data_IF_859490292234
#
_entry.id   IF_859490292234
#
_cell.length_a   1.000
_cell.length_b   1.000
_cell.length_c   1.000
_cell.angle_alpha   90.00
_cell.angle_beta   90.00
_cell.angle_gamma   90.00
#
_symmetry.space_group_name_H-M   'P 1'
#
loop_
_entity.id
_entity.type
_entity.pdbx_description
1 polymer ?
#
# COMPACT_ATOMS: atom_id res chain seq x y z
N UNK A 1 78.65 21.86 52.80
CA UNK A 1 79.01 21.52 54.25
C UNK A 1 77.97 21.10 54.50
N UNK A 2 77.76 19.00 54.47
CA UNK A 2 77.91 18.21 54.80
C UNK A 2 76.70 18.36 56.04
N UNK A 3 76.13 16.69 55.79
CA UNK A 3 76.80 15.50 55.43
C UNK A 3 75.07 14.82 55.41
N UNK A 4 75.53 13.68 54.11
CA UNK A 4 74.99 12.05 54.54
C UNK A 4 73.86 11.49 54.76
N UNK A 5 72.77 11.61 53.98
CA UNK A 5 71.68 10.52 54.18
C UNK A 5 71.69 8.99 53.57
N UNK A 6 72.43 8.33 54.46
CA UNK A 6 73.33 6.81 54.17
C UNK A 6 71.30 6.03 53.92
N UNK A 7 71.49 5.68 52.42
CA UNK A 7 70.34 4.90 52.24
C UNK A 7 70.95 3.19 52.99
N UNK A 8 70.23 2.54 53.75
CA UNK A 8 70.21 1.10 54.43
C UNK A 8 69.69 0.12 53.26
N UNK A 9 69.89 -0.86 53.07
CA UNK A 9 69.62 -2.09 52.65
C UNK A 9 68.61 -2.55 52.78
N UNK A 10 67.68 -1.52 53.32
CA UNK A 10 66.09 -1.79 52.78
C UNK A 10 65.13 -1.58 51.35
N UNK A 11 65.82 -1.40 50.52
CA UNK A 11 65.62 -0.67 49.01
C UNK A 11 65.51 -2.15 48.41
N UNK A 12 66.38 -3.16 48.72
CA UNK A 12 66.58 -4.43 48.14
C UNK A 12 65.63 -5.48 48.50
N UNK A 13 65.53 -5.09 48.99
CA UNK A 13 63.42 -6.19 49.45
C UNK A 13 62.23 -5.99 49.24
N UNK A 14 62.05 -4.47 48.62
CA UNK A 14 61.27 -4.13 48.30
C UNK A 14 60.79 -4.08 46.53
N UNK A 15 61.65 -4.75 45.68
CA UNK A 15 61.79 -4.92 44.67
C UNK A 15 61.31 -6.39 44.24
N UNK A 16 61.43 -7.30 44.71
CA UNK A 16 60.94 -8.94 44.80
C UNK A 16 59.48 -9.13 45.03
N UNK A 17 58.70 -8.03 45.99
CA UNK A 17 57.20 -8.43 46.18
C UNK A 17 55.94 -7.87 45.19
N UNK A 18 56.73 -7.01 44.12
CA UNK A 18 56.04 -6.55 43.02
C UNK A 18 55.43 -7.26 42.26
N UNK A 19 55.56 -8.62 42.19
CA UNK A 19 55.07 -9.65 41.35
C UNK A 19 53.94 -10.62 41.61
N UNK A 20 53.25 -9.96 42.54
CA UNK A 20 51.76 -11.03 42.54
C UNK A 20 50.37 -10.34 42.77
N UNK A 21 50.56 -9.03 42.57
CA UNK A 21 49.18 -7.88 41.93
C UNK A 21 48.80 -7.79 40.76
N UNK A 22 49.44 -7.80 39.96
CA UNK A 22 49.21 -7.61 38.58
C UNK A 22 48.63 -8.63 37.42
N UNK A 23 48.28 -10.28 38.18
CA UNK A 23 47.70 -11.25 37.32
C UNK A 23 46.28 -11.55 37.86
N UNK A 24 45.97 -10.76 38.66
CA UNK A 24 44.34 -10.75 39.15
C UNK A 24 43.28 -9.91 38.78
N UNK A 25 43.48 -9.70 37.43
CA UNK A 25 42.27 -8.74 36.56
C UNK A 25 41.93 -8.77 35.16
N UNK A 26 41.88 -10.63 34.88
CA UNK A 26 41.51 -11.07 33.78
C UNK A 26 40.45 -12.13 33.70
N UNK A 27 39.76 -11.82 34.64
CA UNK A 27 38.58 -12.79 34.27
C UNK A 27 37.43 -12.45 33.97
N UNK A 28 36.61 -12.41 33.13
CA UNK A 28 35.53 -12.49 32.57
C UNK A 28 34.55 -11.14 32.17
N UNK A 29 34.32 -10.08 31.04
CA UNK A 29 33.46 -9.99 30.77
C UNK A 29 33.37 -9.78 29.20
N UNK A 30 33.21 -11.20 28.32
CA UNK A 30 33.10 -10.79 26.99
C UNK A 30 31.79 -11.13 26.88
N UNK A 31 30.57 -10.74 27.20
CA UNK A 31 29.60 -10.55 27.10
C UNK A 31 28.95 -10.04 25.47
N UNK A 32 29.29 -11.09 24.50
CA UNK A 32 28.73 -10.09 23.30
C UNK A 32 27.01 -10.08 23.76
N UNK A 33 27.12 -8.97 23.40
CA UNK A 33 25.38 -8.38 23.51
C UNK A 33 24.77 -8.86 22.09
N UNK A 34 24.77 -9.78 21.58
CA UNK A 34 23.89 -9.88 20.19
C UNK A 34 22.20 -9.14 20.45
N UNK A 35 22.30 -7.78 20.04
CA UNK A 35 21.15 -7.58 20.09
C UNK A 35 20.32 -8.12 18.92
N UNK A 36 19.41 -9.13 19.21
CA UNK A 36 18.40 -9.10 17.84
C UNK A 36 17.48 -8.06 17.06
N UNK A 37 18.11 -7.51 16.25
CA UNK A 37 16.97 -6.15 16.04
C UNK A 37 15.81 -7.12 15.38
N UNK A 38 14.99 -7.50 16.47
CA UNK A 38 13.63 -7.66 15.87
C UNK A 38 13.17 -6.43 15.29
N UNK A 39 12.67 -7.19 13.74
CA UNK A 39 12.11 -6.04 12.89
C UNK A 39 10.69 -5.66 13.34
N UNK A 40 10.74 -4.53 14.19
CA UNK A 40 9.44 -3.88 14.77
C UNK A 40 8.71 -3.86 13.54
N UNK A 41 7.63 -4.92 13.12
CA UNK A 41 6.80 -4.63 11.97
C UNK A 41 5.68 -3.29 12.47
N UNK A 42 5.78 -2.18 12.51
CA UNK A 42 4.73 -1.04 12.77
C UNK A 42 3.40 -2.17 11.81
N UNK A 43 2.62 -2.44 12.32
CA UNK A 43 1.37 -2.64 12.20
C UNK A 43 0.72 -1.21 12.10
N UNK A 44 1.17 -0.61 11.05
CA UNK A 44 0.97 1.26 10.59
C UNK A 44 -1.28 0.88 10.25
N UNK A 45 -1.90 -0.45 10.28
CA UNK A 45 -3.27 -0.05 9.74
C UNK A 45 -3.55 -0.26 8.98
N UNK A 46 -2.98 0.30 7.97
CA UNK A 46 -2.99 0.45 6.33
C UNK A 46 -3.14 -1.24 6.14
N UNK A 47 -3.84 -1.65 4.99
CA UNK A 47 -3.87 -3.05 4.34
C UNK A 47 -4.28 -3.16 3.30
N UNK A 48 -3.88 -3.98 2.34
CA UNK A 48 -4.37 -4.37 0.65
C UNK A 48 -4.80 -5.72 0.99
N UNK A 49 -5.98 -6.01 0.50
CA UNK A 49 -6.80 -7.28 0.22
C UNK A 49 -7.19 -7.54 -1.38
N UNK A 50 -6.57 -8.47 -1.73
CA UNK A 50 -7.71 -8.68 -3.01
C UNK A 50 -8.49 -10.02 -2.78
N UNK A 51 -9.82 -9.44 -3.08
CA UNK A 51 -10.49 -10.26 -2.82
C UNK A 51 -11.87 -10.35 -3.83
N UNK A 52 -12.08 -11.72 -3.53
CA UNK A 52 -12.89 -12.31 -5.27
C UNK A 52 -14.39 -12.75 -4.96
N UNK A 53 -15.07 -12.15 -6.31
CA UNK A 53 -16.68 -12.14 -6.11
C UNK A 53 -17.31 -13.96 -6.16
N UNK A 54 -16.38 -14.11 -6.69
CA UNK A 54 -16.27 -16.31 -6.62
C UNK A 54 -15.20 -16.57 -6.19
N UNK A 55 -15.36 -17.97 -5.91
CA UNK A 55 -14.10 -18.94 -5.41
C UNK A 55 -13.62 -19.35 -6.43
N UNK A 56 -13.90 -19.78 -7.92
CA UNK A 56 -13.57 -20.26 -9.04
C UNK A 56 -13.74 -19.43 -10.19
N UNK A 57 -13.42 -19.05 -11.29
CA UNK A 57 -13.13 -18.75 -12.58
C UNK A 57 -13.87 -20.27 -14.10
N UNK A 58 -14.46 -19.51 -15.08
CA UNK A 58 -15.27 -20.30 -16.07
C UNK A 58 -13.86 -19.50 -17.02
N UNK A 59 -13.36 -20.84 -17.83
CA UNK A 59 -12.49 -20.51 -18.81
C UNK A 59 -13.40 -19.58 -20.08
N UNK A 60 -13.00 -18.62 -20.80
CA UNK A 60 -13.37 -18.02 -21.73
C UNK A 60 -14.62 -17.14 -21.15
N UNK A 61 -14.62 -16.22 -19.92
CA UNK A 61 -15.68 -15.96 -19.00
C UNK A 61 -15.13 -14.77 -18.25
N UNK A 62 -15.83 -13.39 -17.92
CA UNK A 62 -15.72 -12.29 -17.37
C UNK A 62 -15.35 -13.08 -15.65
N UNK A 63 -14.61 -12.52 -14.96
CA UNK A 63 -14.72 -12.57 -13.12
C UNK A 63 -14.02 -11.13 -12.72
N UNK A 64 -14.65 -10.61 -11.57
CA UNK A 64 -14.59 -9.82 -10.65
C UNK A 64 -13.63 -9.78 -9.62
N UNK A 65 -12.93 -9.18 -9.16
CA UNK A 65 -12.35 -8.79 -7.91
C UNK A 65 -12.20 -7.20 -7.50
N UNK A 66 -12.22 -7.67 -5.86
CA UNK A 66 -12.08 -6.39 -5.31
C UNK A 66 -10.40 -6.03 -4.83
N UNK A 67 -9.53 -5.04 -4.85
CA UNK A 67 -8.73 -4.26 -4.45
C UNK A 67 -9.13 -3.45 -3.52
N UNK A 68 -9.04 -4.16 -2.13
CA UNK A 68 -9.36 -3.25 -0.91
C UNK A 68 -8.23 -2.62 -0.50
N UNK A 69 -8.61 -0.92 -0.60
CA UNK A 69 -7.74 0.02 0.04
C UNK A 69 -7.75 0.16 1.65
N UNK A 70 -7.11 -0.32 2.55
CA UNK A 70 -8.15 -0.01 4.22
C UNK A 70 -7.11 1.04 4.77
N UNK A 71 -6.99 2.29 4.81
CA UNK A 71 -6.21 3.06 5.58
C UNK A 71 -6.99 3.06 6.97
N UNK A 72 -6.12 3.72 8.31
CA UNK A 72 -6.69 4.26 9.25
C UNK A 72 -7.90 4.64 9.22
N UNK A 73 -8.26 4.71 10.61
CA UNK A 73 -9.72 6.05 10.92
C UNK A 73 -9.33 6.74 11.37
N UNK A 74 -9.72 8.48 9.84
CA UNK A 74 -9.86 9.08 9.85
C UNK A 74 -8.32 9.40 8.68
N UNK A 75 -7.82 8.82 8.20
CA UNK A 75 -6.91 8.86 7.51
C UNK A 75 -7.50 8.43 5.69
N UNK A 76 -7.43 9.35 4.77
CA UNK A 76 -7.25 8.92 3.50
C UNK A 76 -6.71 8.50 2.57
N UNK A 77 -6.70 8.21 1.32
CA UNK A 77 -6.39 7.52 -0.23
C UNK A 77 -6.85 8.47 -1.12
N UNK A 78 -6.09 8.73 -2.33
CA UNK A 78 -6.45 9.35 -3.25
C UNK A 78 -7.42 8.70 -4.79
N UNK A 79 -8.51 9.36 -4.71
CA UNK A 79 -9.08 8.97 -5.84
C UNK A 79 -8.29 8.93 -7.77
N UNK A 80 -8.65 8.56 -8.14
CA UNK A 80 -8.11 8.45 -9.84
C UNK A 80 -7.50 9.75 -9.87
N UNK A 81 -8.23 11.19 -10.36
CA UNK A 81 -7.99 12.39 -10.16
C UNK A 81 -7.63 12.82 -9.00
N UNK A 82 -6.84 13.19 -8.08
CA UNK A 82 -6.56 13.73 -6.49
C UNK A 82 -6.69 14.81 -6.80
N UNK A 83 -6.77 15.64 -7.73
CA UNK A 83 -7.43 17.14 -7.37
C UNK A 83 -6.07 17.62 -7.32
N UNK A 84 -5.82 19.36 -6.61
CA UNK A 84 -5.06 19.86 -6.22
C UNK A 84 -3.34 19.35 -6.02
N UNK A 85 -3.82 18.25 -5.08
CA UNK A 85 -2.39 17.36 -4.27
C UNK A 85 -2.91 15.79 -4.21
N UNK A 86 -1.82 15.34 -3.80
CA UNK A 86 -1.89 13.78 -3.61
C UNK A 86 -1.52 13.38 -4.74
N UNK A 87 -1.39 11.74 -4.64
CA UNK A 87 -1.05 10.71 -6.18
C UNK A 87 -1.94 9.61 -5.66
N UNK A 88 -2.67 9.57 -6.83
CA UNK A 88 -3.65 8.46 -7.32
C UNK A 88 -2.86 6.82 -6.92
N UNK A 89 -3.46 5.82 -6.79
CA UNK A 89 -3.44 4.20 -6.18
C UNK A 89 -2.84 4.03 -7.68
N UNK A 90 -1.73 3.01 -7.81
CA UNK A 90 -1.07 2.38 -8.65
C UNK A 90 -1.31 1.28 -8.64
N UNK A 91 -1.51 0.04 -9.50
CA UNK A 91 -1.86 -0.92 -9.53
C UNK A 91 -0.91 -1.93 -10.53
N UNK A 92 0.03 -2.67 -10.09
CA UNK A 92 0.83 -3.53 -10.62
C UNK A 92 0.18 -5.17 -10.87
N UNK A 93 -0.40 -5.47 -11.97
CA UNK A 93 -0.89 -6.95 -12.06
C UNK A 93 0.34 -8.00 -12.24
N UNK A 94 0.32 -9.02 -11.37
CA UNK A 94 0.98 -10.26 -12.32
C UNK A 94 -0.36 -11.08 -11.94
N UNK A 95 -0.66 -11.31 -13.51
CA UNK A 95 -1.21 -12.46 -14.33
C UNK A 95 -0.80 -14.01 -15.09
N UNK A 96 -1.75 -14.74 -14.51
CA UNK A 96 -0.95 -15.80 -15.17
C UNK A 96 -1.38 -16.23 -16.88
N UNK A 97 -0.70 -17.26 -17.27
CA UNK A 97 -1.52 -16.92 -18.93
C UNK A 97 -2.80 -17.61 -19.09
N UNK A 98 -3.52 -16.78 -20.27
CA UNK A 98 -4.95 -16.74 -20.06
C UNK A 98 -6.11 -15.99 -19.43
N UNK A 99 -5.13 -14.95 -19.00
CA UNK A 99 -5.89 -14.11 -17.64
C UNK A 99 -5.87 -12.64 -18.34
N UNK A 100 -6.60 -11.67 -18.75
CA UNK A 100 -6.50 -10.42 -18.53
C UNK A 100 -7.10 -9.50 -17.93
N UNK A 101 -6.70 -8.49 -17.20
CA UNK A 101 -7.19 -7.03 -17.12
C UNK A 101 -8.04 -6.68 -18.21
N UNK A 102 -9.58 -6.34 -17.54
CA UNK A 102 -10.42 -5.50 -18.27
C UNK A 102 -10.77 -4.29 -18.51
N UNK A 103 -10.72 -4.19 -16.76
CA UNK A 103 -11.09 -2.96 -16.45
C UNK A 103 -10.95 -2.92 -14.83
N UNK A 104 -10.74 -1.57 -14.64
CA UNK A 104 -10.42 -0.88 -13.33
C UNK A 104 -11.47 0.15 -12.95
N UNK A 105 -12.34 -0.43 -12.20
CA UNK A 105 -13.92 0.47 -11.93
C UNK A 105 -12.94 1.63 -10.10
N UNK A 106 -13.47 2.75 -10.31
CA UNK A 106 -12.70 4.06 -9.10
C UNK A 106 -14.39 4.04 -8.82
N UNK A 107 -14.90 3.70 -7.66
CA UNK A 107 -15.74 4.36 -6.79
C UNK A 107 -15.94 6.10 -7.06
N UNK A 108 -17.57 6.56 -6.96
CA UNK A 108 -16.68 8.29 -7.20
C UNK A 108 -16.43 8.80 -5.09
N UNK A 109 -15.51 9.25 -5.69
CA UNK A 109 -14.78 9.67 -4.02
C UNK A 109 -15.30 10.73 -3.07
N UNK A 110 -14.92 11.14 -2.24
CA UNK A 110 -15.31 12.18 -1.44
C UNK A 110 -14.39 13.46 -1.74
N UNK A 111 -15.74 14.57 -1.84
CA UNK A 111 -14.19 15.75 -1.96
C UNK A 111 -13.78 16.31 -0.78
N UNK A 112 -12.79 16.62 -0.86
CA UNK A 112 -11.71 17.08 0.83
C UNK A 112 -11.26 18.24 0.63
N UNK A 113 -11.16 19.59 1.37
CA UNK A 113 -11.29 20.73 0.88
C UNK A 113 -10.70 21.24 2.43
N UNK A 114 -9.01 21.36 2.22
CA UNK A 114 -8.28 22.08 3.03
C UNK A 114 -7.13 22.95 2.92
N UNK A 115 -7.38 24.15 3.51
CA UNK A 115 -6.77 25.08 3.26
C UNK A 115 -6.64 25.78 1.35
N UNK A 116 -7.48 25.75 1.15
CA UNK A 116 -8.05 26.48 0.05
C UNK A 116 -7.90 25.63 -1.94
N UNK A 117 -7.32 24.63 -1.28
CA UNK A 117 -6.82 23.44 -2.27
C UNK A 117 -8.33 22.11 -1.85
N UNK A 118 -8.40 21.71 -3.19
CA UNK A 118 -9.75 20.75 -3.63
C UNK A 118 -8.78 18.72 -3.69
N UNK A 119 -8.87 18.49 -3.12
CA UNK A 119 -8.57 16.50 -3.46
C UNK A 119 -9.55 15.79 -3.33
N UNK A 120 -9.30 14.95 -4.49
CA UNK A 120 -10.41 13.86 -3.90
C UNK A 120 -10.28 12.52 -3.60
N UNK A 121 -10.75 11.72 -2.48
CA UNK A 121 -10.40 10.79 -1.39
C UNK A 121 -11.51 9.79 -1.30
N UNK A 122 -10.97 8.95 -0.66
CA UNK A 122 -11.42 7.89 -0.31
C UNK A 122 -11.05 7.69 1.64
N UNK A 123 -12.00 8.18 2.29
CA UNK A 123 -11.48 8.38 4.08
C UNK A 123 -11.78 6.34 4.30
N UNK A 124 -11.03 6.26 4.88
CA UNK A 124 -11.30 4.78 6.17
C UNK A 124 -10.81 3.47 4.94
N UNK A 125 -11.65 3.76 3.95
CA UNK A 125 -11.69 2.09 2.90
C UNK A 125 -12.59 2.27 1.67
N UNK A 126 -11.50 1.84 0.42
CA UNK A 126 -12.58 1.77 -0.52
C UNK A 126 -11.76 0.59 -1.11
N UNK A 127 -12.68 -0.29 -1.53
CA UNK A 127 -12.80 -1.25 -2.88
C UNK A 127 -13.08 -0.91 -4.32
N UNK A 128 -11.76 -0.78 -5.09
CA UNK A 128 -11.58 -0.49 -6.09
C UNK A 128 -12.05 -1.93 -6.89
N UNK A 129 -13.25 -2.24 -7.78
CA UNK A 129 -13.90 -3.09 -8.62
C UNK A 129 -12.93 -3.45 -9.70
N UNK A 130 -12.57 -4.76 -9.62
CA UNK A 130 -11.34 -4.97 -11.21
C UNK A 130 -11.91 -6.38 -11.80
N UNK A 131 -12.21 -6.01 -13.08
CA UNK A 131 -13.01 -7.13 -14.23
C UNK A 131 -11.73 -7.44 -14.94
N UNK A 132 -11.43 -8.99 -14.82
CA UNK A 132 -10.53 -9.77 -15.79
C UNK A 132 -11.47 -10.31 -17.05
N UNK A 133 -10.75 -10.46 -17.59
CA UNK A 133 -11.08 -11.32 -18.92
C UNK A 133 -10.32 -12.82 -18.46
N UNK A 134 -10.88 -14.10 -18.99
CA UNK A 134 -10.31 -15.78 -19.01
C UNK A 134 -10.70 -15.68 -20.54
N UNK A 135 -9.23 -16.69 -20.83
CA UNK A 135 -9.79 -17.08 -22.27
C UNK A 135 -9.65 -18.84 -22.08
N UNK A 136 -9.75 -19.67 -23.00
CA UNK A 136 -10.44 -21.25 -23.21
C UNK A 136 -8.83 -21.40 -23.19
N UNK A 137 -7.58 -21.09 -22.79
CA UNK A 137 -6.34 -21.60 -22.43
C UNK A 137 -6.42 -22.12 -21.01
N UNK A 138 -7.21 -21.60 -19.90
CA UNK A 138 -7.31 -21.80 -18.91
C UNK A 138 -7.88 -23.56 -18.90
N UNK A 139 -8.61 -24.10 -19.98
CA UNK A 139 -8.87 -24.70 -19.86
C UNK A 139 -8.65 -26.65 -19.21
N UNK A 140 -8.88 -27.06 -18.19
CA UNK A 140 -7.80 -28.04 -17.77
C UNK A 140 -6.80 -27.61 -16.40
N UNK A 141 -6.40 -26.23 -16.25
CA UNK A 141 -5.81 -25.87 -14.97
C UNK A 141 -6.67 -26.03 -13.95
N UNK A 142 -5.92 -26.36 -12.64
CA UNK A 142 -7.09 -26.61 -11.40
C UNK A 142 -7.10 -25.38 -10.49
N UNK A 143 -6.29 -24.41 -10.80
CA UNK A 143 -6.53 -23.04 -10.20
C UNK A 143 -5.09 -22.02 -11.00
N UNK A 144 -6.12 -20.53 -10.81
CA UNK A 144 -5.01 -19.42 -11.43
C UNK A 144 -4.90 -18.48 -10.01
N UNK A 145 -3.29 -17.99 -10.18
CA UNK A 145 -3.06 -16.89 -9.47
C UNK A 145 -3.41 -16.06 -9.88
N UNK A 146 -3.76 -14.47 -9.23
CA UNK A 146 -3.52 -13.44 -9.69
C UNK A 146 -3.63 -12.66 -8.32
N UNK A 147 -2.28 -11.75 -8.85
CA UNK A 147 -1.32 -11.03 -8.14
C UNK A 147 -1.59 -9.13 -8.40
N UNK A 148 -1.06 -8.54 -6.84
CA UNK A 148 -1.09 -7.40 -7.89
C UNK A 148 -0.04 -6.91 -6.63
N UNK A 149 0.50 -5.53 -6.92
CA UNK A 149 1.06 -4.83 -6.31
C UNK A 149 1.02 -3.38 -6.33
N UNK A 150 0.33 -3.04 -5.56
CA UNK A 150 -0.34 -1.34 -4.98
C UNK A 150 0.67 -0.43 -4.56
N UNK A 151 0.93 0.72 -5.37
CA UNK A 151 1.64 1.84 -5.02
C UNK A 151 0.65 2.74 -4.60
N UNK A 152 0.56 3.45 -3.50
CA UNK A 152 -0.52 4.56 -2.99
C UNK A 152 -0.30 5.40 -2.01
N UNK A 153 -0.69 6.12 -1.69
CA UNK A 153 -0.59 7.22 -0.91
C UNK A 153 -1.41 7.53 0.08
N UNK A 154 -0.97 7.28 1.74
CA UNK A 154 -2.10 7.74 2.57
C UNK A 154 -1.69 9.08 3.36
N UNK A 155 -2.89 9.71 3.67
CA UNK A 155 -2.69 11.19 4.78
C UNK A 155 -3.44 11.68 5.64
N UNK A 156 -3.25 12.12 6.37
CA UNK A 156 -4.07 12.60 7.53
C UNK A 156 -3.32 14.00 8.01
N UNK A 157 -2.26 14.36 8.72
CA UNK A 157 -1.45 15.90 8.53
C UNK A 157 -0.30 15.39 8.18
N UNK A 158 0.05 14.61 7.22
CA UNK A 158 1.34 13.73 6.48
C UNK A 158 0.95 12.96 5.67
N UNK A 159 1.70 12.95 4.70
CA UNK A 159 1.16 12.11 3.71
C UNK A 159 2.63 10.81 3.39
N UNK A 160 2.38 9.90 4.09
CA UNK A 160 3.16 8.35 3.62
C UNK A 160 2.89 7.85 1.73
N UNK A 161 4.03 7.51 1.01
CA UNK A 161 4.20 6.63 0.53
C UNK A 161 3.88 5.20 0.91
N UNK A 162 3.33 4.15 0.59
CA UNK A 162 3.44 2.73 0.73
C UNK A 162 3.17 1.87 -0.42
N UNK A 163 3.70 0.85 -0.29
CA UNK A 163 3.85 0.14 -1.72
C UNK A 163 3.19 -1.59 -1.02
N UNK A 164 2.34 -2.26 -1.30
CA UNK A 164 1.82 -3.13 -0.52
C UNK A 164 1.47 -4.48 -2.23
N UNK A 165 1.27 -5.46 -1.37
CA UNK A 165 1.58 -6.67 -2.20
C UNK A 165 -0.13 -7.69 -1.64
N UNK A 166 -0.92 -8.02 -2.63
CA UNK A 166 -1.73 -8.99 -2.38
C UNK A 166 -2.10 -9.77 -3.87
N UNK A 167 -2.50 -11.30 -3.26
CA UNK A 167 -2.77 -12.19 -3.91
C UNK A 167 -3.97 -13.18 -3.79
N UNK A 168 -5.01 -13.66 -4.73
CA UNK A 168 -5.79 -14.91 -4.38
C UNK A 168 -5.28 -15.48 -5.53
N UNK A 169 -5.46 -17.02 -4.81
CA UNK A 169 -5.45 -18.34 -5.68
C UNK A 169 -7.30 -18.76 -5.87
N UNK A 170 -7.71 -18.71 -7.78
CA UNK A 170 -9.18 -19.17 -7.75
C UNK A 170 -9.30 -20.74 -8.19
N UNK A 171 -10.11 -21.50 -7.91
CA UNK A 171 -10.67 -22.53 -8.62
C UNK A 171 -10.80 -22.25 -10.44
N UNK A 172 -10.55 -23.51 -11.29
CA UNK A 172 -11.22 -23.19 -12.35
C UNK A 172 -12.10 -24.65 -12.42
N UNK A 173 -12.89 -23.80 -13.13
CA UNK A 173 -14.57 -24.49 -13.14
C UNK A 173 -15.20 -24.40 -14.52
N UNK A 174 -16.03 -25.79 -14.85
CA UNK A 174 -16.65 -25.89 -15.87
C UNK A 174 -18.16 -25.72 -16.22
N UNK A 175 -18.16 -24.81 -14.89
CA UNK A 175 -19.66 -24.78 -14.82
C UNK A 175 -19.81 -23.62 -13.94
N UNK A 176 -20.68 -22.49 -14.29
CA UNK A 176 -21.15 -21.26 -13.20
C UNK A 176 -20.93 -21.51 -11.76
N UNK A 177 -19.38 -20.89 -10.79
CA UNK A 177 -19.14 -21.18 -9.76
C UNK A 177 -20.58 -20.81 -8.63
N UNK A 178 -20.50 -20.92 -7.40
CA UNK A 178 -21.26 -20.35 -6.67
C UNK A 178 -20.67 -19.01 -5.99
N UNK A 179 -22.28 -18.35 -5.90
CA UNK A 179 -21.55 -16.99 -5.48
C UNK A 179 -20.76 -16.94 -4.14
N UNK A 180 -19.43 -15.61 -3.88
CA UNK A 180 -19.13 -15.39 -2.31
C UNK A 180 -19.78 -15.81 -1.41
N UNK A 181 -19.66 -16.06 -0.40
CA UNK A 181 -20.24 -16.08 0.89
C UNK A 181 -21.16 -14.32 1.11
N UNK A 182 -22.34 -14.38 1.44
CA UNK A 182 -23.15 -13.30 1.73
C UNK A 182 -22.62 -11.91 1.73
N UNK A 183 -21.93 -11.96 3.06
CA UNK A 183 -21.32 -10.80 2.78
C UNK A 183 -20.46 -9.60 1.81
N UNK A 184 -19.47 -10.98 1.74
CA UNK A 184 -19.02 -10.43 -0.12
C UNK A 184 -19.87 -9.92 -0.78
N UNK A 185 -21.03 -10.77 -1.06
CA UNK A 185 -21.52 -10.56 -2.23
C UNK A 185 -22.13 -8.83 -2.04
N UNK A 186 -22.91 -8.63 -0.51
CA UNK A 186 -23.45 -7.28 -0.20
C UNK A 186 -22.38 -6.23 -0.24
N UNK A 187 -20.66 -6.36 -0.08
CA UNK A 187 -19.65 -5.67 -0.30
C UNK A 187 -19.30 -5.38 -1.67
N UNK A 188 -19.37 -5.92 -2.49
CA UNK A 188 -19.59 -6.36 -4.02
C UNK A 188 -20.50 -5.29 -4.36
N UNK A 189 -21.43 -5.58 -3.90
CA UNK A 189 -23.82 -4.88 -4.20
C UNK A 189 -22.90 -3.35 -4.02
N UNK A 190 -22.16 -2.84 -2.79
CA UNK A 190 -22.19 -1.54 -1.92
C UNK A 190 -21.60 -1.16 -2.89
N UNK A 191 -19.99 -1.18 -3.23
CA UNK A 191 -19.69 -0.22 -3.99
C UNK A 191 -19.74 -0.68 -5.54
N UNK A 192 -20.25 -1.53 -6.23
CA UNK A 192 -21.06 -1.44 -7.34
C UNK A 192 -21.76 -0.40 -7.43
N UNK A 193 -22.69 0.18 -6.26
CA UNK A 193 -23.58 0.92 -6.39
C UNK A 193 -22.91 2.52 -6.58
N UNK A 194 -21.83 2.85 -6.49
CA UNK A 194 -20.78 3.69 -6.38
C UNK A 194 -20.51 4.61 -7.38
N UNK A 195 -20.25 3.53 -8.17
CA UNK A 195 -19.60 3.88 -9.57
C UNK A 195 -20.37 5.16 -9.72
N UNK A 196 -19.65 6.07 -10.90
CA UNK A 196 -19.65 7.17 -11.84
C UNK A 196 -20.82 6.40 -12.19
N UNK A 197 -22.24 7.32 -12.76
CA UNK A 197 -23.04 6.89 -13.51
C UNK A 197 -22.64 7.74 -14.82
N UNK A 198 -23.30 7.36 -16.26
CA UNK A 198 -23.07 7.99 -17.62
C UNK A 198 -23.81 9.05 -16.87
N UNK A 199 -23.85 10.27 -17.51
CA UNK A 199 -24.36 11.35 -17.70
C UNK A 199 -25.83 11.28 -18.70
N UNK A 200 -26.67 11.03 -18.35
CA UNK A 200 -27.71 10.99 -19.24
C UNK A 200 -28.02 12.25 -19.95
N UNK A 201 -27.60 13.22 -19.99
CA UNK A 201 -27.93 14.48 -20.31
C UNK A 201 -27.04 15.68 -20.97
N UNK A 202 -25.41 15.19 -20.77
CA UNK A 202 -24.54 16.67 -20.98
C UNK A 202 -24.56 16.54 -22.72
N UNK A 203 -25.52 18.12 -23.11
CA UNK A 203 -25.58 18.57 -24.18
C UNK A 203 -23.71 19.65 -24.08
N UNK A 204 -23.07 18.97 -24.63
CA UNK A 204 -21.36 20.04 -24.87
C UNK A 204 -21.67 20.61 -25.90
N UNK A 205 -21.67 21.63 -25.98
CA UNK A 205 -21.18 22.78 -27.20
C UNK A 205 -19.90 23.46 -26.87
N UNK A 206 -19.58 23.70 -27.67
CA UNK A 206 -18.28 24.61 -28.45
C UNK A 206 -18.20 25.50 -29.57
N UNK A 207 -17.98 27.04 -28.94
CA UNK A 207 -18.51 28.09 -30.54
C UNK A 207 -16.71 28.47 -30.71
N UNK A 208 -16.12 28.38 -31.94
CA UNK A 208 -15.09 29.41 -32.23
C UNK A 208 -15.45 30.77 -32.53
N UNK A 209 -14.97 31.69 -32.32
CA UNK A 209 -14.90 32.98 -32.58
C UNK A 209 -14.15 33.30 -33.60
N UNK A 210 -14.19 33.17 -34.80
CA UNK A 210 -13.97 34.15 -35.41
C UNK A 210 -13.03 35.52 -35.34
N UNK A 211 -11.71 35.73 -35.26
CA UNK A 211 -11.45 37.04 -34.91
C UNK A 211 -10.82 37.99 -33.70
N UNK A 212 -10.57 36.72 -32.79
CA UNK A 212 -9.86 37.08 -31.26
C UNK A 212 -8.77 35.48 -31.23
N UNK A 213 -7.40 35.71 -30.69
CA UNK A 213 -6.66 34.60 -30.17
C UNK A 213 -6.93 34.92 -28.88
N UNK A 214 -8.08 34.37 -27.81
CA UNK A 214 -7.86 33.46 -26.64
C UNK A 214 -8.85 32.99 -27.19
N UNK A 215 -8.59 30.91 -26.82
CA UNK A 215 -9.78 30.18 -26.26
C UNK A 215 -10.03 30.74 -25.14
N UNK A 216 -11.43 31.90 -25.12
CA UNK A 216 -11.93 31.90 -23.59
C UNK A 216 -13.09 30.92 -23.68
N UNK A 217 -12.67 29.67 -22.35
CA UNK A 217 -14.07 29.32 -22.23
C UNK A 217 -14.97 29.99 -21.91
N UNK A 218 -16.19 30.14 -22.19
CA UNK A 218 -17.11 30.60 -21.65
C UNK A 218 -18.26 29.65 -21.11
N UNK A 219 -18.02 30.22 -19.75
CA UNK A 219 -19.39 29.27 -18.66
C UNK A 219 -20.08 28.17 -19.30
N UNK A 220 -19.38 27.36 -18.88
CA UNK A 220 -20.58 25.62 -18.62
C UNK A 220 -21.35 26.01 -17.90
N UNK A 221 -22.65 26.83 -18.41
CA UNK A 221 -24.01 26.54 -17.09
C UNK A 221 -24.48 25.45 -17.62
N UNK A 222 -24.92 24.45 -16.82
CA UNK A 222 -25.01 23.69 -16.50
C UNK A 222 -26.63 23.57 -16.43
N UNK A 223 -27.79 23.48 -17.21
CA UNK A 223 -29.05 24.14 -17.11
C UNK A 223 -29.31 22.73 -16.59
N UNK A 224 -30.23 22.72 -15.38
CA UNK A 224 -30.75 21.90 -15.12
C UNK A 224 -32.27 21.23 -15.86
#
# INVERSE_FOLDING_TARGET
>A
MTLMRGGSLMEWVLSEANNRLRQACRLAVAGALVGAAVPVAAETGERVRLIPERDAVVPGTTFSLAVELQSRPGWHTYWLNPGDSGLAPTLRWRLPDGVRLARVWFPTPERFEESGMVTFVYTDRVWLLVDFVTDETLAGAERVEVGVTVDWMVCLEICMPLQSEASVSLGVVTSEPAPAADETAAEFAHWRARLPKPADEWVVQAQAERGGSLCGFNRLMASR
#
